data_IF_550459116243
#
_entry.id   IF_550459116243
#
_cell.length_a   1.000
_cell.length_b   1.000
_cell.length_c   1.000
_cell.angle_alpha   90.00
_cell.angle_beta   90.00
_cell.angle_gamma   90.00
#
_symmetry.space_group_name_H-M   'P 1'
#
loop_
_entity.id
_entity.type
_entity.pdbx_description
1 polymer ?
#
# COMPACT_ATOMS: atom_id res chain seq x y z
N UNK A 1 -12.94 6.85 -7.19
CA UNK A 1 -13.03 5.18 -7.34
C UNK A 1 -11.43 5.10 -7.94
N UNK A 2 -10.20 4.38 -7.43
CA UNK A 2 -9.29 4.55 -8.22
C UNK A 2 -8.88 2.77 -8.69
N UNK A 3 -9.03 2.35 -10.10
CA UNK A 3 -8.60 0.67 -10.34
C UNK A 3 -7.22 0.64 -10.15
N UNK A 4 -6.92 -0.67 -9.91
CA UNK A 4 -5.59 -1.57 -9.57
C UNK A 4 -4.86 -1.71 -10.72
N UNK A 5 -6.20 -1.72 -11.98
CA UNK A 5 -4.82 -2.50 -13.60
C UNK A 5 -4.94 -4.23 -13.13
N UNK A 6 -5.48 -4.44 -11.85
CA UNK A 6 -5.86 -6.10 -12.19
C UNK A 6 -7.31 -6.02 -12.28
N UNK A 7 -7.72 -6.84 -13.78
CA UNK A 7 -9.22 -6.99 -13.69
C UNK A 7 -9.61 -7.89 -12.51
N UNK A 8 -9.54 -8.65 -12.15
CA UNK A 8 -9.77 -10.01 -11.42
C UNK A 8 -9.51 -8.90 -9.77
N UNK A 9 -9.11 -8.31 -9.44
CA UNK A 9 -8.81 -7.43 -8.47
C UNK A 9 -10.19 -6.19 -8.33
N UNK A 10 -10.05 -5.95 -9.36
CA UNK A 10 -10.94 -4.63 -9.66
C UNK A 10 -12.44 -4.74 -9.59
N UNK A 11 -12.75 -6.09 -10.10
CA UNK A 11 -13.98 -6.83 -9.91
C UNK A 11 -14.26 -7.64 -8.76
N UNK A 12 -13.51 -8.24 -7.83
CA UNK A 12 -13.43 -7.85 -6.38
C UNK A 12 -14.00 -7.19 -5.87
N UNK A 13 -13.08 -5.79 -5.79
CA UNK A 13 -13.17 -4.26 -5.48
C UNK A 13 -14.49 -3.76 -5.33
N UNK A 14 -14.94 -4.46 -6.75
CA UNK A 14 -16.57 -3.43 -7.15
C UNK A 14 -15.76 -2.70 -7.87
N UNK A 15 -15.11 -2.63 -8.74
CA UNK A 15 -14.74 -1.34 -9.72
C UNK A 15 -13.34 -0.60 -9.26
N UNK A 16 -13.00 -0.97 -8.26
CA UNK A 16 -11.46 -0.84 -7.68
C UNK A 16 -11.54 -0.14 -6.07
N UNK A 17 -10.40 0.30 -6.01
CA UNK A 17 -10.31 0.75 -4.59
C UNK A 17 -11.12 2.23 -4.38
N UNK A 18 -12.32 2.07 -3.31
CA UNK A 18 -12.95 3.10 -2.81
C UNK A 18 -12.22 3.91 -1.69
N UNK A 19 -13.05 5.35 -1.87
CA UNK A 19 -12.54 6.19 -1.28
C UNK A 19 -13.50 6.09 0.42
N UNK A 20 -12.71 6.03 1.61
CA UNK A 20 -12.90 6.20 2.88
C UNK A 20 -12.05 4.84 3.55
N UNK A 21 -11.69 4.22 2.85
CA UNK A 21 -10.91 2.61 3.02
C UNK A 21 -9.72 2.65 3.07
N UNK A 22 -9.29 1.87 4.10
CA UNK A 22 -7.77 1.61 4.29
C UNK A 22 -7.99 0.18 3.78
N UNK A 23 -6.46 0.12 2.57
CA UNK A 23 -6.36 -1.48 1.99
C UNK A 23 -4.89 -1.75 2.40
N UNK A 24 -4.38 -2.89 2.92
CA UNK A 24 -3.25 -3.20 3.21
C UNK A 24 -2.74 -4.20 1.91
N UNK A 25 -0.99 -4.14 1.36
CA UNK A 25 -1.25 -5.26 0.18
C UNK A 25 0.13 -5.33 1.11
N UNK A 26 0.41 -7.19 1.49
CA UNK A 26 1.16 -7.27 2.02
C UNK A 26 1.43 -8.65 1.59
N UNK A 27 2.67 -9.10 2.36
CA UNK A 27 3.58 -9.77 1.03
C UNK A 27 4.91 -10.15 1.29
N UNK A 28 5.68 -10.95 1.06
CA UNK A 28 7.12 -11.64 0.78
C UNK A 28 8.36 -10.51 0.16
N UNK A 29 9.28 -10.18 0.55
CA UNK A 29 10.47 -9.32 -0.64
C UNK A 29 10.05 -10.19 -1.84
N UNK A 30 10.03 -8.54 -3.18
CA UNK A 30 10.13 -9.65 -4.13
C UNK A 30 8.41 -9.65 -4.72
N UNK A 31 7.33 -9.95 -4.09
CA UNK A 31 5.93 -9.89 -4.44
C UNK A 31 5.71 -9.07 -5.19
N UNK A 32 5.92 -7.48 -4.87
CA UNK A 32 5.34 -6.78 -6.02
C UNK A 32 4.30 -5.64 -5.38
N UNK A 33 4.93 -5.60 -3.76
CA UNK A 33 4.02 -4.97 -3.21
C UNK A 33 3.95 -3.29 -3.90
N UNK A 34 5.23 -3.09 -3.62
CA UNK A 34 5.48 -1.29 -4.35
C UNK A 34 5.20 -1.36 -5.78
N UNK A 35 4.95 -1.79 -6.54
CA UNK A 35 4.64 -2.23 -7.93
C UNK A 35 3.02 -2.26 -8.14
N UNK A 36 2.05 -2.80 -7.15
CA UNK A 36 0.90 -2.82 -6.89
C UNK A 36 0.59 -1.21 -6.80
N UNK A 37 1.23 -0.87 -5.49
CA UNK A 37 0.94 0.63 -4.93
C UNK A 37 1.38 1.60 -6.01
N UNK A 38 2.40 1.65 -6.59
CA UNK A 38 2.77 2.50 -8.08
C UNK A 38 1.35 2.54 -8.90
N UNK A 39 0.87 1.27 -9.26
CA UNK A 39 -0.04 0.63 -10.05
C UNK A 39 -1.32 1.89 -9.86
N UNK A 40 -1.71 1.57 -8.53
CA UNK A 40 -2.67 2.01 -7.68
C UNK A 40 -2.58 3.89 -8.22
N UNK A 41 -1.33 4.42 -7.70
CA UNK A 41 -0.96 5.62 -7.58
C UNK A 41 -1.11 6.26 -9.72
N UNK A 42 -0.51 5.53 -10.33
CA UNK A 42 -1.22 5.81 -12.05
C UNK A 42 -2.37 5.76 -11.95
N UNK A 43 -3.18 4.91 -11.72
CA UNK A 43 -4.84 4.90 -11.77
C UNK A 43 -5.61 5.96 -11.18
N UNK A 44 -4.81 6.78 -9.95
CA UNK A 44 -5.41 7.76 -9.33
C UNK A 44 -4.99 9.24 -9.95
N UNK A 45 -4.23 9.34 -11.27
CA UNK A 45 -3.76 10.41 -11.49
C UNK A 45 -4.67 11.20 -12.73
N UNK A 46 -5.90 10.52 -13.12
CA UNK A 46 -7.01 11.33 -13.21
C UNK A 46 -8.13 12.10 -12.33
N UNK A 47 -8.01 11.58 -11.34
CA UNK A 47 -8.64 12.51 -10.19
C UNK A 47 -8.65 13.57 -9.41
N UNK A 48 -7.86 14.25 -10.65
CA UNK A 48 -7.22 15.82 -10.35
C UNK A 48 -6.95 16.54 -9.75
N UNK A 49 -6.45 15.49 -8.35
CA UNK A 49 -5.91 16.17 -7.48
C UNK A 49 -4.72 15.27 -7.26
N UNK A 50 -3.50 16.02 -6.42
CA UNK A 50 -2.35 15.36 -5.76
C UNK A 50 -2.64 13.69 -5.44
N UNK A 51 -1.53 12.99 -5.30
CA UNK A 51 -1.35 11.39 -4.44
C UNK A 51 -0.38 11.69 -4.10
N UNK A 52 -0.33 11.42 -2.33
CA UNK A 52 0.46 11.47 -1.36
C UNK A 52 1.50 10.13 -1.46
N UNK A 53 2.68 9.95 -1.55
CA UNK A 53 3.71 8.35 -1.22
C UNK A 53 4.41 8.78 -0.35
N UNK A 54 3.92 8.56 0.85
CA UNK A 54 5.02 8.37 2.16
C UNK A 54 6.05 7.06 1.47
N UNK A 55 7.23 7.23 1.52
CA UNK A 55 8.03 6.02 1.24
C UNK A 55 9.33 6.43 3.26
N UNK A 56 9.01 5.09 3.45
CA UNK A 56 9.66 4.67 4.56
C UNK A 56 10.79 3.87 4.76
N UNK A 57 11.15 3.19 3.73
CA UNK A 57 12.20 2.41 3.50
C UNK A 57 13.54 2.94 2.65
N UNK A 58 13.48 4.04 1.72
CA UNK A 58 14.04 4.64 0.73
C UNK A 58 14.16 4.25 -0.71
N UNK A 59 12.79 3.28 -0.90
CA UNK A 59 13.59 2.13 -2.42
C UNK A 59 12.53 2.65 -3.17
N UNK A 60 11.64 3.79 -3.16
CA UNK A 60 11.34 4.56 -3.67
C UNK A 60 12.38 5.04 -5.10
N UNK A 61 11.81 3.85 -6.54
CA UNK A 61 12.63 4.33 -7.54
C UNK A 61 11.28 5.11 -8.79
N UNK A 62 11.87 6.07 -8.88
CA UNK A 62 10.69 6.85 -10.11
C UNK A 62 10.47 6.00 -11.22
N UNK A 63 11.66 6.04 -11.67
CA UNK A 63 12.24 5.05 -13.21
C UNK A 63 11.23 3.80 -13.14
N UNK A 64 10.54 3.87 -12.47
CA UNK A 64 9.42 2.35 -12.61
C UNK A 64 8.25 2.68 -12.81
N UNK A 65 7.93 3.88 -12.05
CA UNK A 65 6.54 4.76 -12.70
C UNK A 65 7.06 5.24 -13.48
N UNK A 66 8.10 5.72 -14.12
CA UNK A 66 8.36 5.96 -15.94
C UNK A 66 8.40 5.04 -17.07
N UNK A 67 8.35 4.18 -16.55
CA UNK A 67 8.75 2.76 -17.11
C UNK A 67 7.12 2.32 -17.62
N UNK A 68 6.71 1.99 -16.30
CA UNK A 68 5.07 1.93 -16.38
C UNK A 68 4.11 2.53 -17.22
N UNK A 69 4.33 4.15 -17.17
CA UNK A 69 3.66 5.22 -17.89
C UNK A 69 3.94 5.25 -19.33
N UNK A 70 5.09 4.82 -19.67
CA UNK A 70 5.34 4.99 -21.51
C UNK A 70 4.90 3.19 -21.42
N UNK A 71 4.45 2.17 -20.90
CA UNK A 71 4.63 1.11 -21.32
C UNK A 71 2.45 0.96 -21.84
N UNK A 72 1.96 1.95 -20.78
CA UNK A 72 0.51 2.41 -20.50
C UNK A 72 0.53 3.22 -21.75
N UNK A 73 0.90 3.78 -22.11
CA UNK A 73 0.88 5.25 -23.11
C UNK A 73 0.44 6.67 -22.10
N UNK A 74 0.88 6.65 -20.93
CA UNK A 74 0.34 7.04 -19.90
C UNK A 74 1.51 9.04 -19.66
N UNK A 75 0.93 9.98 -20.54
CA UNK A 75 1.30 11.47 -20.46
C UNK A 75 2.68 11.38 -19.41
N UNK A 76 3.59 11.77 -19.28
CA UNK A 76 4.82 11.57 -17.94
C UNK A 76 4.51 13.12 -17.47
N UNK A 77 4.13 13.82 -17.96
CA UNK A 77 3.87 15.37 -17.22
C UNK A 77 2.91 14.94 -16.11
N UNK A 78 2.10 14.09 -16.08
CA UNK A 78 1.12 13.61 -15.17
C UNK A 78 1.94 13.18 -13.70
N UNK A 79 3.33 12.73 -13.76
CA UNK A 79 4.43 12.70 -12.59
C UNK A 79 4.13 13.76 -11.53
N UNK A 80 4.43 15.03 -12.24
CA UNK A 80 4.37 16.06 -10.97
C UNK A 80 3.23 15.60 -10.10
N UNK A 81 2.31 15.60 -10.47
CA UNK A 81 1.01 14.98 -9.31
C UNK A 81 1.15 13.92 -8.04
N UNK A 82 2.22 13.36 -8.19
CA UNK A 82 2.56 11.80 -7.03
C UNK A 82 3.88 13.00 -6.29
N UNK A 83 3.28 13.43 -5.26
CA UNK A 83 4.09 14.31 -4.48
C UNK A 83 4.91 13.05 -3.21
N UNK A 84 5.73 12.74 -3.48
CA UNK A 84 7.08 11.71 -2.75
C UNK A 84 7.46 12.23 -1.52
N UNK A 85 7.11 11.65 -0.20
CA UNK A 85 7.55 12.54 1.28
C UNK A 85 8.45 11.12 1.69
N UNK A 86 9.59 11.53 1.73
CA UNK A 86 10.55 10.25 2.74
C UNK A 86 10.90 10.79 3.94
N UNK A 87 10.37 9.88 4.57
CA UNK A 87 9.99 9.86 6.35
C UNK A 87 11.50 8.44 6.98
N UNK A 88 12.07 9.06 7.64
CA UNK A 88 13.36 8.25 8.29
C UNK A 88 13.23 7.99 9.85
N UNK A 89 11.93 8.73 10.42
CA UNK A 89 11.74 7.98 11.97
C UNK A 89 10.39 7.84 12.09
N UNK A 90 9.69 7.80 13.04
CA UNK A 90 8.27 7.20 13.52
C UNK A 90 7.89 8.70 14.11
N UNK A 91 8.52 9.27 14.70
CA UNK A 91 8.01 10.39 14.71
C UNK A 91 7.84 11.90 13.20
N UNK A 92 8.37 11.78 12.81
CA UNK A 92 8.19 12.44 11.13
C UNK A 92 6.89 11.49 10.42
N UNK A 93 7.13 10.21 10.39
CA UNK A 93 6.05 9.45 9.93
C UNK A 93 4.70 9.67 10.18
N UNK A 94 4.35 9.98 11.73
CA UNK A 94 3.47 10.37 13.02
C UNK A 94 2.84 12.01 11.90
N UNK A 95 3.81 12.66 12.33
CA UNK A 95 3.83 14.67 12.06
C UNK A 95 3.47 14.72 10.87
N UNK A 96 3.96 13.89 10.21
CA UNK A 96 4.05 14.49 8.57
C UNK A 96 2.25 14.34 8.30
N UNK A 97 1.82 13.28 8.48
CA UNK A 97 0.64 12.94 8.44
C UNK A 97 -0.89 14.14 8.86
N UNK A 98 -0.16 14.68 9.63
CA UNK A 98 -0.87 15.80 10.61
C UNK A 98 -0.42 16.71 10.24
N UNK A 99 0.49 17.26 9.48
CA UNK A 99 0.84 18.46 9.17
C UNK A 99 0.61 18.68 7.89
N UNK A 100 0.07 17.89 7.16
CA UNK A 100 -0.09 17.76 5.41
C UNK A 100 -1.43 18.63 5.18
N UNK A 101 -2.24 19.14 4.56
CA UNK A 101 -3.15 19.83 3.71
C UNK A 101 -3.52 18.48 2.88
N UNK A 102 -4.39 17.91 3.44
CA UNK A 102 -4.96 16.44 3.03
C UNK A 102 -6.23 16.48 1.66
N UNK A 103 -6.58 18.05 1.80
CA UNK A 103 -7.87 18.12 1.19
C UNK A 103 -7.30 18.13 -0.52
N UNK A 104 -6.14 18.12 -0.95
CA UNK A 104 -5.61 18.26 -1.75
C UNK A 104 -4.98 16.76 -2.55
N UNK A 105 -5.52 15.83 -1.57
CA UNK A 105 -4.84 14.39 -2.02
C UNK A 105 -6.30 13.47 -2.76
N UNK A 106 -6.19 12.62 -3.55
CA UNK A 106 -7.05 11.91 -3.75
C UNK A 106 -6.54 10.69 -3.53
N UNK A 107 -5.39 10.48 -3.06
CA UNK A 107 -5.20 9.13 -2.76
C UNK A 107 -3.83 9.41 -1.95
N UNK A 108 -3.44 8.37 -0.94
CA UNK A 108 -2.16 8.02 0.59
C UNK A 108 -1.90 6.75 0.05
N UNK A 109 -0.34 6.56 0.09
CA UNK A 109 0.07 5.73 -0.10
C UNK A 109 1.46 5.54 1.42
N UNK A 110 0.89 4.49 2.11
CA UNK A 110 2.97 4.27 3.19
C UNK A 110 3.31 3.13 2.78
N UNK A 111 4.51 3.17 1.46
CA UNK A 111 5.15 1.90 1.59
C UNK A 111 6.56 1.87 2.27
N UNK A 112 7.11 0.81 3.36
CA UNK A 112 5.89 0.34 3.99
C UNK A 112 5.76 0.45 5.66
N UNK A 113 4.65 0.87 6.14
CA UNK A 113 3.75 1.22 7.26
C UNK A 113 4.40 0.60 8.02
N UNK A 114 5.15 -0.29 8.70
CA UNK A 114 5.51 -1.05 9.45
C UNK A 114 7.30 -1.10 9.51
N UNK A 115 7.82 -0.38 8.99
CA UNK A 115 9.49 0.03 8.77
C UNK A 115 9.87 0.39 10.07
N UNK A 116 9.90 1.40 9.70
CA UNK A 116 10.31 2.45 11.00
C UNK A 116 10.01 2.06 12.16
N UNK A 117 8.57 1.82 12.35
CA UNK A 117 8.00 1.13 13.96
C UNK A 117 9.16 -0.21 14.04
N UNK A 118 9.16 -0.62 12.78
CA UNK A 118 9.57 -2.19 13.96
C UNK A 118 11.61 -2.10 13.78
N UNK A 119 12.32 -1.06 13.26
CA UNK A 119 13.51 -0.49 13.31
C UNK A 119 13.64 0.46 14.41
N UNK A 120 12.77 0.92 14.87
CA UNK A 120 13.21 1.77 16.18
C UNK A 120 12.73 1.49 17.48
N UNK A 121 11.48 0.01 16.93
CA UNK A 121 11.63 -0.49 18.29
C UNK A 121 11.67 -1.71 18.46
N UNK A 122 13.02 -2.23 18.02
CA UNK A 122 13.66 -3.35 17.73
C UNK A 122 13.65 -4.54 19.10
N UNK A 123 13.76 -4.13 20.17
CA UNK A 123 14.01 -4.69 21.46
C UNK A 123 12.68 -5.50 22.15
N UNK A 124 12.79 -6.24 22.65
CA UNK A 124 11.27 -6.87 23.49
C UNK A 124 10.95 -5.94 24.10
N UNK A 125 11.50 -5.10 25.07
CA UNK A 125 11.31 -4.97 26.34
C UNK A 125 10.09 -3.73 25.76
N UNK A 126 10.22 -3.59 24.61
CA UNK A 126 9.60 -1.73 23.80
C UNK A 126 8.58 -2.24 22.91
N UNK A 127 8.30 -3.85 23.33
CA UNK A 127 7.34 -4.48 22.27
C UNK A 127 5.41 -4.19 22.42
N UNK A 128 5.43 -4.00 23.43
CA UNK A 128 4.35 -3.14 23.86
C UNK A 128 4.15 -1.67 23.39
N UNK A 129 4.79 -0.87 23.88
CA UNK A 129 5.23 0.54 23.30
C UNK A 129 4.97 0.19 21.98
N UNK A 130 5.90 -0.30 20.98
CA UNK A 130 5.41 -0.72 19.66
C UNK A 130 3.95 -0.62 18.71
N UNK A 131 3.45 -1.88 19.94
CA UNK A 131 2.01 -1.92 19.41
C UNK A 131 1.45 -0.68 19.56
N UNK A 132 1.46 -0.25 21.10
CA UNK A 132 0.19 0.97 21.55
C UNK A 132 0.91 2.28 20.12
N UNK A 133 2.12 2.71 20.17
CA UNK A 133 2.01 3.49 19.17
C UNK A 133 1.74 3.47 17.78
N UNK A 134 2.05 2.42 17.21
CA UNK A 134 1.76 2.01 15.11
C UNK A 134 0.15 2.00 15.79
N UNK A 135 -0.61 1.52 16.62
CA UNK A 135 -2.17 1.14 16.10
C UNK A 135 -2.45 2.79 16.73
N UNK A 136 -2.02 3.49 17.22
CA UNK A 136 -1.90 4.85 18.04
C UNK A 136 -2.07 5.48 16.07
N UNK A 137 -1.17 5.55 15.53
CA UNK A 137 -0.62 5.64 13.82
C UNK A 137 -1.98 4.84 13.28
N UNK A 138 -1.97 3.76 13.08
CA UNK A 138 -3.13 3.43 12.15
C UNK A 138 -4.43 3.88 12.46
N UNK A 139 -4.66 4.18 13.49
CA UNK A 139 -6.24 5.05 14.11
C UNK A 139 -6.75 6.26 13.34
N UNK A 140 -5.48 6.73 13.18
CA UNK A 140 -5.11 8.43 12.70
C UNK A 140 -5.54 7.80 10.97
N UNK A 141 -4.69 7.19 10.52
CA UNK A 141 -4.46 6.76 8.49
C UNK A 141 -6.57 6.40 8.71
N UNK A 142 -7.04 5.86 9.53
CA UNK A 142 -8.21 5.11 9.15
C UNK A 142 -9.87 6.64 9.05
N UNK A 143 -9.04 6.95 10.56
CA UNK A 143 -10.11 8.17 10.73
C UNK A 143 -9.64 9.52 9.60
N UNK A 144 -8.53 9.60 9.10
CA UNK A 144 -8.39 10.22 7.98
C UNK A 144 -9.23 9.87 6.43
N UNK A 145 -8.94 8.23 6.41
CA UNK A 145 -9.78 7.96 5.32
C UNK A 145 -11.28 7.74 5.47
N UNK A 146 -12.04 7.59 6.49
CA UNK A 146 -13.36 7.91 6.52
C UNK A 146 -13.61 9.39 6.44
N UNK A 147 -13.09 10.20 7.18
CA UNK A 147 -14.05 11.68 7.65
C UNK A 147 -13.38 12.54 6.46
N UNK A 148 -12.63 12.28 5.66
CA UNK A 148 -12.00 12.88 4.28
C UNK A 148 -12.67 12.16 2.73
N UNK A 149 -12.57 10.81 2.96
CA UNK A 149 -13.37 9.79 1.87
C UNK A 149 -12.32 9.41 1.04
N UNK A 150 -10.69 10.10 1.84
CA UNK A 150 -9.69 9.52 0.68
C UNK A 150 -9.36 8.51 0.78
N UNK A 151 -8.83 7.52 -0.17
CA UNK A 151 -8.36 5.92 -0.09
C UNK A 151 -7.18 5.97 0.58
N UNK A 152 -7.06 5.48 1.08
CA UNK A 152 -5.58 4.73 1.79
C UNK A 152 -4.96 3.35 1.78
N UNK A 153 -3.52 3.24 0.89
CA UNK A 153 -2.94 2.15 0.83
C UNK A 153 -1.75 2.32 1.89
N UNK A 154 -1.93 0.46 2.44
CA UNK A 154 -0.60 0.67 3.14
C UNK A 154 0.08 -0.53 2.51
N UNK A 155 1.40 -0.84 2.16
CA UNK A 155 1.95 -2.16 2.54
C UNK A 155 2.45 -2.65 3.57
N UNK A 156 2.84 -4.14 3.76
CA UNK A 156 3.57 -4.71 4.66
C UNK A 156 4.50 -5.87 4.18
N UNK A 157 5.20 -6.19 5.52
CA UNK A 157 6.50 -7.24 4.44
C UNK A 157 5.51 -8.57 5.22
N UNK A 158 5.54 -9.63 4.55
CA UNK A 158 5.41 -11.18 5.21
C UNK A 158 6.42 -11.87 5.29
N UNK A 159 6.67 -12.05 7.13
CA UNK A 159 8.35 -12.93 6.99
C UNK A 159 7.85 -14.73 6.99
N UNK A 160 8.81 -15.65 6.89
CA UNK A 160 8.91 -16.99 7.08
C UNK A 160 9.38 -16.78 8.49
N UNK A 161 8.96 -17.50 9.24
CA UNK A 161 9.23 -18.05 10.55
C UNK A 161 8.59 -19.60 10.93
N UNK A 162 9.77 -20.18 11.60
CA UNK A 162 9.06 -21.65 11.56
C UNK A 162 8.45 -22.43 10.75
N UNK A 163 9.11 -21.81 9.19
CA UNK A 163 8.13 -22.33 8.15
C UNK A 163 6.66 -21.68 7.80
N UNK A 164 6.59 -20.84 9.04
CA UNK A 164 5.33 -19.90 8.81
C UNK A 164 5.36 -18.40 8.20
N UNK A 165 4.28 -18.38 7.00
CA UNK A 165 4.25 -17.26 7.21
C UNK A 165 3.49 -16.04 8.31
N UNK A 166 4.07 -15.04 8.70
CA UNK A 166 3.77 -14.10 9.47
C UNK A 166 3.93 -12.75 9.03
N UNK A 167 2.67 -11.92 9.25
CA UNK A 167 2.65 -10.79 8.51
C UNK A 167 3.01 -9.87 9.50
N UNK A 168 3.90 -8.57 9.61
CA UNK A 168 4.62 -7.84 10.53
C UNK A 168 3.36 -6.95 11.30
N UNK A 169 3.40 -7.33 12.49
CA UNK A 169 2.27 -6.13 13.88
C UNK A 169 0.88 -6.81 13.04
N UNK A 170 0.46 -8.24 12.37
CA UNK A 170 -0.82 -8.48 11.96
C UNK A 170 -1.96 -7.94 12.53
N UNK A 171 -1.73 -8.36 13.88
CA UNK A 171 -2.73 -7.96 14.86
C UNK A 171 -4.07 -6.45 14.59
N UNK A 172 -2.31 -5.95 15.24
CA UNK A 172 -2.01 -4.44 15.29
C UNK A 172 -2.67 -3.59 13.57
N UNK A 173 -2.40 -3.85 12.55
CA UNK A 173 -3.07 -3.39 11.13
C UNK A 173 -4.02 -3.80 10.93
N UNK A 174 -4.96 -4.86 11.13
CA UNK A 174 -5.59 -6.00 10.69
C UNK A 174 -7.23 -5.20 11.41
N UNK A 175 -6.94 -4.43 12.79
CA UNK A 175 -7.99 -3.38 13.42
C UNK A 175 -8.64 -2.59 11.99
N UNK A 176 -7.54 -1.78 11.71
CA UNK A 176 -8.14 -0.42 11.17
C UNK A 176 -8.15 -1.05 9.56
N UNK A 177 -7.76 -2.13 8.82
CA UNK A 177 -8.05 -2.57 7.70
C UNK A 177 -9.23 -2.66 6.61
N UNK A 178 -9.95 -2.19 5.88
CA UNK A 178 -10.85 -3.21 5.22
C UNK A 178 -11.07 -3.60 4.40
N UNK A 179 -9.89 -3.79 3.85
CA UNK A 179 -9.60 -4.99 2.97
C UNK A 179 -7.88 -4.92 3.26
N UNK A 180 -8.00 -6.43 2.59
CA UNK A 180 -6.90 -7.07 2.60
C UNK A 180 -6.35 -7.79 1.23
N UNK A 181 -4.97 -7.44 0.76
CA UNK A 181 -4.34 -8.08 -0.65
C UNK A 181 -3.18 -8.85 -0.25
N UNK A 182 -3.02 -10.35 -0.27
CA UNK A 182 -2.13 -11.01 0.46
C UNK A 182 -1.21 -10.74 -1.22
N UNK A 183 -0.17 -10.63 -1.59
CA UNK A 183 0.78 -11.22 -2.59
C UNK A 183 1.67 -12.20 -1.64
N UNK A 184 1.78 -13.23 -2.75
CA UNK A 184 2.82 -14.48 -2.58
C UNK A 184 3.59 -14.59 -3.97
N UNK A 185 4.31 -15.77 -3.76
CA UNK A 185 5.07 -15.92 -4.86
C UNK A 185 5.16 -17.45 -4.25
N UNK A 186 5.09 -18.70 -5.38
CA UNK A 186 4.62 -20.15 -5.01
C UNK A 186 5.56 -20.66 -6.50
N UNK A 187 5.75 -21.98 -6.48
CA UNK A 187 6.51 -22.83 -7.85
C UNK A 187 5.75 -22.04 -9.28
N UNK A 188 4.81 -22.12 -9.04
CA UNK A 188 3.29 -21.30 -10.30
C UNK A 188 3.70 -20.31 -10.80
N UNK A 189 4.26 -19.42 -9.84
CA UNK A 189 4.78 -18.06 -10.29
C UNK A 189 4.08 -16.94 -9.16
N UNK A 190 2.87 -16.06 -9.55
CA UNK A 190 2.72 -14.70 -8.34
C UNK A 190 1.48 -15.32 -8.00
N UNK A 191 0.42 -15.11 -6.94
CA UNK A 191 -0.38 -14.94 -6.40
C UNK A 191 -0.96 -13.77 -5.87
N UNK A 192 -2.28 -13.32 -6.07
CA UNK A 192 -3.19 -12.15 -5.66
C UNK A 192 -4.34 -12.69 -4.62
N UNK A 193 -4.14 -12.60 -3.43
CA UNK A 193 -5.29 -13.02 -2.89
C UNK A 193 -5.66 -11.74 -2.10
N UNK A 194 -7.16 -11.63 -2.79
CA UNK A 194 -7.52 -10.46 -1.64
C UNK A 194 -8.89 -11.10 -1.03
N UNK A 195 -8.95 -9.93 -0.09
CA UNK A 195 -9.68 -10.75 1.75
C UNK A 195 -10.63 -9.53 1.44
N UNK A 196 -11.91 -9.54 2.28
CA UNK A 196 -13.01 -8.77 2.57
C UNK A 196 -13.39 -9.27 3.94
N UNK A 197 -14.36 -9.08 4.54
CA UNK A 197 -15.35 -9.80 5.64
C UNK A 197 -16.03 -10.68 5.33
N UNK A 198 -16.39 -10.31 3.69
CA UNK A 198 -17.67 -11.30 3.23
C UNK A 198 -17.11 -12.26 1.87
N UNK A 199 -15.80 -12.01 1.38
CA UNK A 199 -15.06 -12.70 0.76
C UNK A 199 -14.30 -12.69 0.16
N UNK A 200 -13.50 -14.03 -0.23
CA UNK A 200 -11.92 -14.25 -0.37
C UNK A 200 -11.78 -14.52 -1.96
N UNK A 201 -11.22 -14.07 -2.60
CA UNK A 201 -10.50 -14.46 -4.28
C UNK A 201 -8.96 -14.59 -4.65
N UNK A 202 -8.75 -15.57 -4.72
CA UNK A 202 -6.84 -15.88 -5.12
C UNK A 202 -7.11 -16.07 -6.74
N UNK A 203 -6.01 -15.55 -7.50
CA UNK A 203 -5.30 -15.43 -8.67
C UNK A 203 -4.38 -15.56 -8.71
N UNK A 204 -4.07 -15.80 -10.07
CA UNK A 204 -2.53 -15.58 -10.45
C UNK A 204 -2.35 -14.11 -11.41
N UNK A 205 -1.01 -13.61 -11.38
CA UNK A 205 -0.59 -12.34 -11.75
C UNK A 205 0.78 -12.83 -12.60
N UNK A 206 1.26 -11.79 -13.50
CA UNK A 206 2.69 -11.56 -13.67
C UNK A 206 3.19 -10.18 -13.48
N UNK A 207 4.33 -10.17 -13.20
CA UNK A 207 5.36 -8.85 -13.40
C UNK A 207 6.15 -8.36 -14.58
N UNK A 208 5.56 -7.47 -15.27
CA UNK A 208 5.63 -6.69 -16.54
C UNK A 208 6.52 -5.09 -16.66
N UNK A 209 6.61 -4.61 -17.54
CA UNK A 209 7.01 -3.03 -17.72
C UNK A 209 5.99 -2.39 -17.74
N UNK A 210 4.29 -2.82 -17.95
CA UNK A 210 3.33 -2.27 -17.75
C UNK A 210 2.64 -2.44 -16.16
N UNK A 211 3.65 -2.78 -15.20
CA UNK A 211 3.34 -3.74 -13.46
C UNK A 211 2.94 -4.77 -13.58
N UNK A 212 2.10 -4.72 -12.58
CA UNK A 212 1.22 -6.28 -12.33
C UNK A 212 -0.21 -6.08 -12.88
N UNK A 213 0.04 -7.50 -13.89
CA UNK A 213 -0.82 -7.79 -14.95
C UNK A 213 -1.76 -8.75 -14.47
N UNK A 214 -2.96 -9.52 -14.92
CA UNK A 214 -3.86 -10.83 -14.89
C UNK A 214 -2.77 -11.93 -15.83
N UNK A 215 -2.57 -12.79 -15.26
CA UNK A 215 -2.13 -14.11 -16.22
C UNK A 215 -3.63 -14.38 -16.81
N UNK A 216 -3.24 -13.99 -18.33
CA UNK A 216 -4.30 -14.58 -19.18
C UNK A 216 -4.04 -16.29 -19.42
#
# INVERSE_FOLDING_TARGET
MIETGLKKLDQFLGGGIKGGLVTSISGQSATGKTQLAFQICLGALHNGKEILFQDTTGEFRPERLVEMMQSRKINSSLLDKIKVNRVTNTAQQIKYLLKTPLENYSLIVVDSVTDLFSFEYSKNEQSLEKHISFMKYMHSLSSIAINRKIPIIVTNIVRTIDKREKENLEESISMYTHTKIKLSKGDNGYFCQAISPFDNKKFQYTITSKGITDQS
#
